data_IF_683243701522
#
_entry.id   IF_683243701522
#
_cell.length_a   1.000
_cell.length_b   1.000
_cell.length_c   1.000
_cell.angle_alpha   90.00
_cell.angle_beta   90.00
_cell.angle_gamma   90.00
#
_symmetry.space_group_name_H-M   'P 1'
#
loop_
_entity.id
_entity.type
_entity.pdbx_description
1 polymer ?
#
# COMPACT_ATOMS: atom_id res chain seq x y z
N UNK A 1 6.27 -3.27 -13.91
CA UNK A 1 5.18 -4.27 -13.07
C UNK A 1 4.92 -2.73 -12.05
N UNK A 2 3.92 -1.93 -12.13
CA UNK A 2 3.27 -1.27 -11.14
C UNK A 2 1.73 -1.56 -10.59
N UNK A 3 1.84 -1.08 -8.62
CA UNK A 3 0.80 -1.73 -8.14
C UNK A 3 -0.23 -0.35 -8.35
N UNK A 4 -1.51 -1.11 -8.83
CA UNK A 4 -2.32 -0.10 -8.49
C UNK A 4 -3.01 0.33 -7.52
N UNK A 5 -3.34 1.73 -7.03
CA UNK A 5 -3.76 1.93 -5.86
C UNK A 5 -5.43 2.28 -6.02
N UNK A 6 -6.31 1.89 -5.56
CA UNK A 6 -7.91 2.35 -5.80
C UNK A 6 -8.27 2.83 -4.07
N UNK A 7 -8.90 3.90 -4.02
CA UNK A 7 -9.76 4.47 -2.86
C UNK A 7 -10.89 4.14 -2.92
N UNK A 8 -11.65 3.38 -2.44
CA UNK A 8 -13.16 2.96 -2.19
C UNK A 8 -13.73 3.54 -1.09
N UNK A 9 -15.11 2.96 -0.95
CA UNK A 9 -16.01 3.26 0.33
C UNK A 9 -15.42 2.95 1.79
N UNK A 10 -14.79 2.25 1.59
CA UNK A 10 -14.21 1.00 2.89
C UNK A 10 -12.98 1.50 3.56
N UNK A 11 -12.16 1.81 2.31
CA UNK A 11 -10.83 1.99 2.71
C UNK A 11 -9.61 1.97 0.92
N UNK A 12 -8.65 1.49 0.94
CA UNK A 12 -7.69 1.56 0.34
C UNK A 12 -7.32 -0.39 -0.55
N UNK A 13 -7.74 -0.47 -1.57
CA UNK A 13 -7.04 -1.66 -2.35
C UNK A 13 -5.48 -1.39 -3.11
N UNK A 14 -4.64 -2.07 -2.76
CA UNK A 14 -3.63 -2.23 -3.78
C UNK A 14 -3.94 -3.20 -4.64
N UNK A 15 -3.66 -3.13 -5.71
CA UNK A 15 -3.82 -4.14 -6.68
C UNK A 15 -2.34 -4.93 -7.78
N UNK A 16 -1.69 -6.02 -6.96
CA UNK A 16 -0.57 -6.32 -7.55
C UNK A 16 -0.41 -6.91 -8.96
N UNK A 17 -0.09 -6.95 -9.59
CA UNK A 17 0.39 -6.92 -11.34
C UNK A 17 0.71 -8.90 -10.90
N UNK A 18 1.40 -9.24 -10.24
CA UNK A 18 1.62 -10.49 -9.69
C UNK A 18 1.12 -11.18 -8.47
N UNK A 19 0.65 -12.20 -8.61
CA UNK A 19 -0.39 -12.68 -7.59
C UNK A 19 -0.06 -13.50 -6.52
N UNK A 20 1.41 -13.88 -6.90
CA UNK A 20 2.30 -15.35 -5.96
C UNK A 20 3.45 -15.50 -5.34
N UNK A 21 3.19 -15.42 -3.95
CA UNK A 21 5.09 -14.99 -3.69
C UNK A 21 5.70 -14.12 -3.52
N UNK A 22 4.80 -12.53 -3.54
CA UNK A 22 5.37 -11.62 -2.66
C UNK A 22 5.63 -11.43 -1.95
N UNK A 23 6.79 -10.82 -0.92
CA UNK A 23 6.97 -10.53 0.12
C UNK A 23 7.99 -9.11 0.23
N UNK A 24 7.15 -8.82 1.34
CA UNK A 24 7.34 -6.96 1.43
C UNK A 24 6.48 -6.39 2.40
N UNK A 25 6.91 -4.92 2.12
CA UNK A 25 6.40 -4.28 2.97
C UNK A 25 5.33 -3.14 2.28
N UNK A 26 4.59 -2.58 3.16
CA UNK A 26 3.89 -1.27 2.44
C UNK A 26 4.31 -0.63 3.89
N UNK A 27 4.58 0.84 3.38
CA UNK A 27 4.87 1.86 4.49
C UNK A 27 3.78 3.31 3.60
N UNK A 28 3.61 3.41 5.23
CA UNK A 28 2.47 4.80 5.24
C UNK A 28 3.32 6.07 5.54
N UNK A 29 3.10 6.97 5.15
CA UNK A 29 4.40 8.09 5.56
C UNK A 29 2.87 9.24 5.49
N UNK A 30 2.89 10.23 6.17
CA UNK A 30 1.89 11.04 6.42
C UNK A 30 2.71 12.44 6.36
N UNK A 31 2.70 13.05 5.56
CA UNK A 31 3.27 14.41 5.56
C UNK A 31 3.14 15.22 6.72
N UNK A 32 1.90 15.71 7.06
CA UNK A 32 1.07 16.33 8.09
C UNK A 32 1.35 15.96 9.57
N UNK A 33 1.78 14.72 9.69
CA UNK A 33 1.84 14.15 10.90
C UNK A 33 3.08 12.84 10.80
N UNK A 34 4.45 12.94 11.33
CA UNK A 34 5.06 11.62 11.21
C UNK A 34 4.81 10.56 12.23
N UNK A 35 3.88 10.83 13.35
CA UNK A 35 3.40 10.08 14.37
C UNK A 35 2.65 8.97 14.05
N UNK A 36 2.10 9.02 12.93
CA UNK A 36 0.95 8.02 12.12
C UNK A 36 1.48 7.42 11.03
N UNK A 37 2.99 7.36 10.73
CA UNK A 37 3.64 7.00 9.84
C UNK A 37 2.77 5.22 10.36
N UNK A 38 3.14 3.97 9.39
CA UNK A 38 2.93 2.82 9.97
C UNK A 38 3.31 1.73 8.57
N UNK A 39 3.65 1.25 9.05
CA UNK A 39 4.23 -0.45 8.21
C UNK A 39 3.35 -1.31 8.38
N UNK A 40 3.35 -2.24 6.83
CA UNK A 40 2.27 -3.01 7.08
C UNK A 40 2.98 -4.25 6.09
N UNK A 41 3.15 -6.07 6.74
CA UNK A 41 3.79 -6.54 5.57
C UNK A 41 2.94 -6.83 4.92
N UNK A 42 2.99 -7.02 3.21
CA UNK A 42 2.29 -7.17 1.94
C UNK A 42 1.52 -8.45 2.41
N UNK A 43 0.23 -8.77 2.20
CA UNK A 43 -0.60 -9.72 2.75
C UNK A 43 -1.40 -9.85 1.17
N UNK A 44 -1.19 -10.57 0.43
CA UNK A 44 -2.20 -10.70 -1.09
C UNK A 44 -2.81 -11.86 -0.94
N UNK A 45 -4.03 -11.45 -1.12
CA UNK A 45 -5.19 -12.35 -1.43
C UNK A 45 -5.44 -12.32 -2.97
N UNK A 46 -5.60 -13.23 -3.64
CA UNK A 46 -6.21 -13.19 -5.26
C UNK A 46 -5.40 -11.77 -5.72
N UNK A 47 -4.08 -11.61 -5.45
CA UNK A 47 -3.65 -10.34 -6.34
C UNK A 47 -3.80 -9.13 -5.80
N UNK A 48 -4.94 -8.66 -4.58
CA UNK A 48 -5.20 -7.69 -3.63
C UNK A 48 -4.74 -7.89 -2.51
N UNK A 49 -4.53 -6.78 -2.23
CA UNK A 49 -4.50 -6.35 -0.29
C UNK A 49 -5.12 -5.25 -0.08
N UNK A 50 -6.21 -5.33 0.93
CA UNK A 50 -7.26 -4.18 1.48
C UNK A 50 -6.89 -3.80 2.73
N UNK A 51 -7.13 -2.32 2.68
CA UNK A 51 -6.87 -1.75 4.23
C UNK A 51 -7.42 -0.93 4.10
N UNK A 52 -8.66 -0.93 5.67
CA UNK A 52 -9.49 -0.68 5.72
C UNK A 52 -9.17 0.97 6.16
N UNK A 53 -10.35 1.80 6.02
CA UNK A 53 -10.36 3.42 6.26
C UNK A 53 -10.04 3.78 7.28
N UNK A 54 -10.49 2.72 8.60
CA UNK A 54 -10.54 2.78 10.09
C UNK A 54 -8.83 3.05 10.46
N UNK A 55 -7.95 2.44 9.65
CA UNK A 55 -6.79 2.53 10.04
C UNK A 55 -5.83 3.55 9.30
N UNK A 56 -6.85 4.43 8.46
CA UNK A 56 -6.34 5.54 7.70
C UNK A 56 -6.76 7.16 8.20
N UNK A 57 -6.22 7.72 8.53
CA UNK A 57 -6.99 8.70 8.90
C UNK A 57 -6.97 9.91 7.81
N UNK A 58 -7.69 10.76 7.58
CA UNK A 58 -8.26 11.30 6.46
C UNK A 58 -6.94 12.66 6.48
N UNK A 59 -6.61 12.88 4.79
CA UNK A 59 -5.75 13.53 4.48
C UNK A 59 -4.84 12.80 4.02
N UNK A 60 -3.83 13.62 3.28
CA UNK A 60 -2.75 13.31 2.24
C UNK A 60 -1.86 12.31 3.26
N UNK A 61 -1.45 11.40 2.23
CA UNK A 61 -0.22 10.11 2.52
C UNK A 61 0.37 10.21 1.26
N UNK A 62 1.82 9.55 1.47
CA UNK A 62 2.51 8.58 0.49
C UNK A 62 2.61 7.48 0.41
N UNK A 63 2.19 6.69 0.14
CA UNK A 63 2.86 5.15 0.20
C UNK A 63 3.89 4.94 -0.72
N UNK A 64 4.78 3.89 0.24
CA UNK A 64 5.56 3.53 -0.52
C UNK A 64 5.98 1.82 -0.42
N UNK A 65 5.75 1.31 -1.48
CA UNK A 65 5.40 -0.37 -1.80
C UNK A 65 7.04 -0.85 -1.96
N UNK A 66 7.04 -1.86 -1.18
CA UNK A 66 8.60 -2.10 -1.46
C UNK A 66 8.60 -4.07 -1.72
N UNK A 67 8.66 -4.83 -2.34
CA UNK A 67 8.59 -5.88 -2.42
C UNK A 67 9.30 -6.87 -3.52
N UNK A 68 9.98 -7.86 -3.11
CA UNK A 68 10.51 -9.17 -3.71
C UNK A 68 9.76 -9.88 -4.58
N UNK A 69 9.39 -10.42 -5.73
CA UNK A 69 8.94 -11.44 -6.54
C UNK A 69 10.03 -12.04 -7.66
N UNK A 70 10.16 -13.55 -7.68
CA UNK A 70 10.94 -14.03 -8.67
C UNK A 70 12.64 -13.47 -7.99
N UNK A 71 12.63 -13.28 -6.68
CA UNK A 71 14.51 -12.48 -6.50
C UNK A 71 14.52 -11.30 -7.11
N UNK A 72 13.44 -10.77 -7.18
CA UNK A 72 13.68 -8.85 -8.06
C UNK A 72 13.58 -8.34 -7.02
N UNK A 73 13.54 -7.36 -6.65
CA UNK A 73 12.75 -6.23 -6.06
C UNK A 73 12.47 -4.61 -6.78
N UNK A 74 11.46 -4.71 -6.45
CA UNK A 74 10.33 -4.20 -6.88
C UNK A 74 10.13 -2.76 -6.07
N UNK A 75 9.77 -1.83 -6.45
CA UNK A 75 9.24 -0.27 -5.68
C UNK A 75 8.38 0.61 -6.75
N UNK A 76 7.60 1.10 -5.42
CA UNK A 76 6.43 1.43 -6.01
C UNK A 76 5.90 2.44 -5.15
N UNK A 77 5.85 4.01 -5.30
CA UNK A 77 5.54 5.15 -4.67
C UNK A 77 4.09 5.75 -4.70
N UNK A 78 3.17 6.09 -4.04
CA UNK A 78 1.80 6.81 -4.53
C UNK A 78 1.68 7.97 -3.63
N UNK A 79 0.64 9.43 -4.14
CA UNK A 79 0.43 9.85 -3.46
C UNK A 79 -1.04 10.05 -3.45
N UNK A 80 -1.74 9.20 -2.21
CA UNK A 80 -2.91 9.57 -1.61
C UNK A 80 -3.72 10.82 -1.40
N UNK A 81 -4.80 11.24 -1.28
CA UNK A 81 -5.15 11.87 -0.49
C UNK A 81 -7.13 11.18 0.37
N UNK A 82 -7.44 10.83 1.37
CA UNK A 82 -8.51 10.37 1.74
C UNK A 82 -9.20 11.54 2.43
N UNK A 83 -10.73 11.47 1.85
CA UNK A 83 -11.31 12.31 1.91
C UNK A 83 -12.46 12.06 3.42
#
# INVERSE_FOLDING_TARGET
MTVKIEIGEGGLSLNFPNQKDIQGFVNFYRPSDKSKDFQLPIQVHAGQMFIPMEQLAQGRWNIQINYVWQGEEYMSTHKINIK
#
